data_IF_140468042873
#
_entry.id   IF_140468042873
#
_cell.length_a   1.000
_cell.length_b   1.000
_cell.length_c   1.000
_cell.angle_alpha   90.00
_cell.angle_beta   90.00
_cell.angle_gamma   90.00
#
_symmetry.space_group_name_H-M   'P 1'
#
loop_
_entity.id
_entity.type
_entity.pdbx_description
1 polymer ?
#
# COMPACT_ATOMS: atom_id res chain seq x y z
N UNK A 1 -24.92 2.79 -23.74
CA UNK A 1 -23.96 1.80 -22.90
C UNK A 1 -24.13 0.38 -23.24
N UNK A 2 -22.68 0.14 -23.93
CA UNK A 2 -22.66 -1.57 -24.22
C UNK A 2 -22.78 -2.17 -23.17
N UNK A 3 -22.98 -3.20 -22.21
CA UNK A 3 -22.55 -4.00 -21.38
C UNK A 3 -21.81 -4.92 -22.34
N UNK A 4 -20.04 -5.69 -21.82
CA UNK A 4 -19.60 -6.23 -22.97
C UNK A 4 -20.05 -7.36 -22.79
N UNK A 5 -20.32 -7.91 -23.75
CA UNK A 5 -21.57 -9.27 -24.15
C UNK A 5 -20.11 -10.43 -23.91
N UNK A 6 -20.29 -11.30 -22.89
CA UNK A 6 -19.99 -12.24 -22.48
C UNK A 6 -20.28 -13.79 -23.17
N UNK A 7 -19.21 -13.84 -24.97
CA UNK A 7 -19.11 -15.40 -25.09
C UNK A 7 -19.20 -15.79 -24.20
N UNK A 8 -20.09 -17.04 -24.12
CA UNK A 8 -19.64 -18.72 -23.58
C UNK A 8 -20.03 -19.14 -24.75
N UNK A 9 -19.43 -20.90 -24.31
CA UNK A 9 -19.19 -21.77 -24.59
C UNK A 9 -19.53 -22.86 -24.05
N UNK A 10 -20.75 -23.64 -23.96
CA UNK A 10 -20.82 -25.18 -23.51
C UNK A 10 -20.58 -26.19 -23.69
N UNK A 11 -19.44 -26.93 -23.39
CA UNK A 11 -18.69 -27.91 -23.19
C UNK A 11 -19.06 -29.24 -22.36
N UNK A 12 -20.04 -30.37 -22.92
CA UNK A 12 -19.74 -31.79 -22.19
C UNK A 12 -18.31 -32.09 -21.58
N UNK A 13 -18.17 -31.80 -20.27
CA UNK A 13 -16.73 -32.27 -19.81
C UNK A 13 -16.93 -33.86 -19.91
N UNK A 14 -17.81 -34.58 -19.48
CA UNK A 14 -17.96 -36.36 -19.16
C UNK A 14 -16.69 -36.24 -17.90
N UNK A 15 -16.04 -37.40 -18.11
CA UNK A 15 -14.83 -38.12 -17.39
C UNK A 15 -13.82 -36.69 -17.08
N UNK A 16 -13.76 -35.79 -17.62
CA UNK A 16 -12.59 -35.12 -17.75
C UNK A 16 -12.88 -33.77 -16.76
N UNK A 17 -14.08 -33.68 -16.10
CA UNK A 17 -14.24 -32.87 -15.42
C UNK A 17 -13.36 -32.77 -13.79
N UNK A 18 -13.21 -34.14 -13.28
CA UNK A 18 -12.62 -34.13 -12.25
C UNK A 18 -11.23 -33.92 -12.21
N UNK A 19 -10.15 -34.25 -13.32
CA UNK A 19 -8.92 -33.93 -13.61
C UNK A 19 -8.66 -32.90 -13.91
N UNK A 20 -9.42 -31.90 -14.69
CA UNK A 20 -9.69 -30.12 -14.43
C UNK A 20 -9.90 -29.41 -13.59
N UNK A 21 -10.62 -29.83 -12.54
CA UNK A 21 -11.26 -29.44 -11.29
C UNK A 21 -9.92 -29.72 -10.69
N UNK A 22 -9.20 -30.88 -10.03
CA UNK A 22 -8.10 -31.13 -9.74
C UNK A 22 -6.56 -30.37 -9.74
N UNK A 23 -6.46 -30.16 -11.07
CA UNK A 23 -5.39 -29.31 -11.91
C UNK A 23 -5.71 -27.70 -11.41
N UNK A 24 -6.95 -27.69 -11.94
CA UNK A 24 -7.40 -25.93 -11.90
C UNK A 24 -6.98 -25.75 -10.03
N UNK A 25 -7.57 -26.82 -8.92
CA UNK A 25 -6.98 -26.72 -7.86
C UNK A 25 -5.59 -26.92 -7.44
N UNK A 26 -4.63 -27.34 -7.94
CA UNK A 26 -3.34 -27.55 -7.31
C UNK A 26 -2.75 -25.99 -8.29
N UNK A 27 -2.95 -25.73 -9.50
CA UNK A 27 -2.79 -24.65 -9.83
C UNK A 27 -3.41 -23.21 -9.39
N UNK A 28 -4.02 -23.32 -8.27
CA UNK A 28 -4.69 -22.37 -7.48
C UNK A 28 -5.59 -21.26 -8.97
N UNK A 29 -5.73 -21.65 -9.82
CA UNK A 29 -7.14 -20.84 -11.49
C UNK A 29 -7.99 -21.64 -10.99
N UNK A 30 -8.97 -20.84 -12.05
CA UNK A 30 -10.15 -20.93 -12.16
C UNK A 30 -10.72 -22.24 -13.00
N UNK A 31 -11.05 -22.72 -13.12
CA UNK A 31 -11.55 -23.97 -14.45
C UNK A 31 -11.34 -23.35 -15.40
N UNK A 32 -12.25 -22.28 -15.55
CA UNK A 32 -12.21 -21.63 -17.00
C UNK A 32 -11.12 -20.72 -17.27
N UNK A 33 -10.31 -20.61 -16.71
CA UNK A 33 -8.88 -20.05 -16.91
C UNK A 33 -8.19 -21.55 -17.45
N UNK A 34 -8.48 -22.21 -16.37
CA UNK A 34 -7.40 -23.13 -17.15
C UNK A 34 -8.03 -23.77 -18.79
N UNK A 35 -9.03 -23.52 -18.90
CA UNK A 35 -9.59 -24.37 -20.00
C UNK A 35 -9.26 -22.95 -21.32
N UNK A 36 -9.43 -22.22 -20.99
CA UNK A 36 -9.45 -20.98 -22.11
C UNK A 36 -7.84 -21.39 -22.58
N UNK A 37 -6.78 -21.23 -21.91
CA UNK A 37 -5.39 -21.50 -21.92
C UNK A 37 -5.36 -22.54 -22.64
N UNK A 38 -6.09 -23.86 -22.16
CA UNK A 38 -5.65 -24.67 -23.34
C UNK A 38 -6.42 -24.36 -24.24
N UNK A 39 -7.50 -23.84 -24.40
CA UNK A 39 -7.93 -24.14 -26.00
C UNK A 39 -6.87 -23.00 -26.77
N UNK A 40 -6.28 -21.99 -25.86
CA UNK A 40 -5.79 -20.67 -27.20
C UNK A 40 -4.49 -21.38 -27.07
N UNK A 41 -3.75 -22.41 -26.40
CA UNK A 41 -2.87 -23.12 -26.89
C UNK A 41 -2.97 -24.03 -28.41
N UNK A 42 -3.77 -24.90 -28.13
CA UNK A 42 -4.55 -25.64 -29.33
C UNK A 42 -4.62 -25.14 -30.52
N UNK A 43 -5.46 -23.70 -30.46
CA UNK A 43 -5.85 -22.84 -31.48
C UNK A 43 -4.19 -22.23 -32.09
N UNK A 44 -3.33 -22.34 -31.70
CA UNK A 44 -2.07 -21.66 -31.65
C UNK A 44 -2.01 -20.07 -31.66
N UNK A 45 -2.84 -20.25 -30.22
CA UNK A 45 -2.77 -18.54 -30.24
C UNK A 45 -2.15 -18.23 -28.82
N UNK A 46 -1.26 -18.88 -28.22
CA UNK A 46 -0.68 -19.10 -27.23
C UNK A 46 1.05 -18.70 -27.81
N UNK A 47 1.15 -18.28 -28.78
CA UNK A 47 2.44 -16.71 -29.01
C UNK A 47 2.09 -15.51 -28.39
N UNK A 48 2.30 -15.07 -27.15
CA UNK A 48 1.90 -13.90 -26.39
C UNK A 48 1.33 -13.92 -25.13
N UNK A 49 2.55 -14.30 -24.06
CA UNK A 49 2.22 -13.39 -22.59
C UNK A 49 2.53 -12.20 -23.14
N UNK A 50 1.86 -11.45 -23.44
CA UNK A 50 1.64 -9.87 -23.69
C UNK A 50 0.95 -9.43 -22.26
N UNK A 51 1.58 -9.54 -21.03
CA UNK A 51 1.18 -8.20 -20.50
C UNK A 51 0.87 -7.34 -21.54
N UNK A 52 -0.19 -6.78 -20.75
CA UNK A 52 -0.99 -5.67 -21.29
C UNK A 52 -0.61 -4.04 -20.74
N UNK A 53 0.77 -3.65 -21.80
CA UNK A 53 1.42 -2.62 -21.32
C UNK A 53 0.74 -1.46 -20.45
N UNK A 54 1.54 -0.69 -19.86
CA UNK A 54 1.16 0.13 -18.87
C UNK A 54 0.23 1.43 -20.17
N UNK A 55 -0.73 1.49 -19.58
CA UNK A 55 -1.18 2.73 -19.85
C UNK A 55 -2.54 2.51 -18.99
N UNK A 56 -2.82 3.15 -17.85
CA UNK A 56 -3.30 4.48 -17.14
C UNK A 56 -3.31 4.51 -15.47
N UNK A 57 -1.99 5.28 -15.34
CA UNK A 57 -1.16 5.03 -13.81
C UNK A 57 -1.47 6.37 -13.39
N UNK A 58 -2.55 7.15 -13.41
CA UNK A 58 -2.26 8.69 -12.87
C UNK A 58 -3.60 9.15 -12.62
N UNK A 59 -4.59 8.76 -12.77
CA UNK A 59 -5.35 9.23 -13.11
C UNK A 59 -7.33 8.68 -12.93
N UNK A 60 -7.50 7.30 -12.24
CA UNK A 60 -8.26 6.52 -12.07
C UNK A 60 -9.01 6.95 -10.26
N UNK A 61 -9.43 8.27 -10.25
CA UNK A 61 -10.30 8.54 -9.44
C UNK A 61 -11.79 8.13 -9.56
N UNK A 62 -12.17 6.75 -8.77
CA UNK A 62 -13.63 5.93 -9.08
C UNK A 62 -13.56 5.11 -10.14
N UNK A 63 -12.16 4.85 -10.13
CA UNK A 63 -11.79 3.24 -11.59
C UNK A 63 -13.24 2.47 -10.54
N UNK A 64 -13.88 1.69 -11.73
CA UNK A 64 -15.04 0.46 -11.17
C UNK A 64 -14.54 -0.24 -10.45
N UNK A 65 -15.43 -0.96 -9.40
CA UNK A 65 -15.09 -1.68 -8.42
C UNK A 65 -14.96 -3.42 -9.30
N UNK A 66 -13.98 -4.11 -9.22
CA UNK A 66 -14.10 -5.63 -10.22
C UNK A 66 -14.54 -6.34 -9.24
N UNK A 67 -15.61 -7.31 -9.13
CA UNK A 67 -15.71 -8.48 -8.19
C UNK A 67 -14.37 -9.20 -8.31
N UNK A 68 -13.50 -9.35 -7.67
CA UNK A 68 -12.27 -10.60 -7.50
C UNK A 68 -13.01 -12.06 -7.04
N UNK A 69 -12.61 -12.90 -7.43
CA UNK A 69 -12.91 -14.25 -6.95
C UNK A 69 -11.65 -14.98 -7.00
N UNK A 70 -10.65 -15.51 -5.43
CA UNK A 70 -9.74 -15.81 -5.84
C UNK A 70 -9.88 -17.18 -4.41
N UNK A 71 -9.03 -18.18 -4.63
CA UNK A 71 -8.96 -19.39 -4.01
C UNK A 71 -7.34 -18.96 -3.08
N UNK A 72 -7.81 -19.02 -1.85
CA UNK A 72 -6.81 -19.08 -1.04
C UNK A 72 -6.94 -20.34 0.05
N UNK A 73 -5.96 -20.78 0.80
CA UNK A 73 -6.20 -21.97 1.69
C UNK A 73 -6.85 -21.55 2.57
N UNK A 74 -7.22 -22.22 3.49
CA UNK A 74 -7.85 -21.89 5.24
C UNK A 74 -6.86 -20.93 5.81
N UNK A 75 -5.47 -21.29 6.26
CA UNK A 75 -4.70 -20.30 6.88
C UNK A 75 -4.40 -19.06 6.03
N UNK A 76 -4.14 -18.95 4.89
CA UNK A 76 -4.02 -17.88 4.10
C UNK A 76 -5.10 -17.17 4.22
N UNK A 77 -6.67 -17.04 4.11
CA UNK A 77 -8.05 -16.88 4.57
C UNK A 77 -7.27 -15.96 5.93
N UNK A 78 -7.27 -17.02 6.99
CA UNK A 78 -7.38 -16.60 8.21
C UNK A 78 -5.97 -15.45 8.21
N UNK A 79 -4.97 -15.24 8.25
CA UNK A 79 -4.03 -14.44 7.61
C UNK A 79 -4.53 -13.25 7.00
N UNK A 80 -5.24 -13.00 5.85
CA UNK A 80 -5.78 -12.26 5.22
C UNK A 80 -7.01 -11.63 6.08
N UNK A 81 -7.94 -12.08 6.76
CA UNK A 81 -8.69 -11.96 7.77
C UNK A 81 -8.46 -11.16 9.00
N UNK A 82 -7.24 -11.79 10.11
CA UNK A 82 -6.27 -10.76 10.88
C UNK A 82 -5.48 -9.88 10.63
N UNK A 83 -4.63 -9.95 9.20
CA UNK A 83 -4.76 -8.54 8.68
C UNK A 83 -5.65 -7.49 9.28
N UNK A 84 -6.22 -8.02 7.88
CA UNK A 84 -7.68 -6.73 7.29
C UNK A 84 -8.03 -6.02 9.09
N UNK A 85 -8.40 -7.47 10.27
CA UNK A 85 -9.03 -6.45 11.18
C UNK A 85 -7.79 -5.65 12.22
N UNK A 86 -6.74 -5.67 12.03
CA UNK A 86 -5.20 -5.59 12.84
C UNK A 86 -5.18 -3.74 12.25
N UNK A 87 -5.21 -4.14 10.82
CA UNK A 87 -5.60 -2.90 10.22
C UNK A 87 -6.37 -1.93 10.01
N UNK A 88 -7.79 -2.07 10.77
CA UNK A 88 -9.40 -1.88 10.61
C UNK A 88 -9.90 -1.83 9.11
N UNK A 89 -9.53 -2.17 8.42
CA UNK A 89 -9.45 -2.66 6.85
C UNK A 89 -10.59 -3.51 6.34
N UNK A 90 -11.51 -3.36 5.33
CA UNK A 90 -12.28 -4.40 4.57
C UNK A 90 -11.31 -5.39 4.23
N UNK A 91 -11.57 -6.29 4.07
CA UNK A 91 -10.51 -7.63 3.38
C UNK A 91 -10.33 -7.06 2.11
N UNK A 92 -11.16 -6.37 1.33
CA UNK A 92 -10.94 -6.27 -0.15
C UNK A 92 -9.80 -4.34 -0.44
N UNK A 93 -10.21 -3.57 1.13
CA UNK A 93 -9.33 -2.77 1.29
C UNK A 93 -7.68 -3.02 1.62
N UNK A 94 -7.99 -4.00 2.46
CA UNK A 94 -6.52 -4.42 2.86
C UNK A 94 -5.51 -5.45 2.08
N UNK A 95 -6.24 -6.00 0.75
CA UNK A 95 -5.57 -6.64 -0.35
C UNK A 95 -5.28 -5.53 -1.26
N UNK A 96 -6.37 -4.74 -1.33
CA UNK A 96 -5.54 -3.14 -2.64
C UNK A 96 -4.83 -2.66 -1.73
N UNK A 97 -4.34 -2.35 -0.57
CA UNK A 97 -3.05 -1.88 -0.04
C UNK A 97 -2.11 -2.88 -0.25
N UNK A 98 -2.23 -4.23 0.54
CA UNK A 98 -1.02 -5.44 -0.35
C UNK A 98 -0.40 -5.11 -1.57
N UNK A 99 -1.23 -4.66 -2.77
CA UNK A 99 -0.80 -4.96 -3.79
C UNK A 99 -0.29 -4.03 -4.27
N UNK A 100 -0.91 -2.88 -4.04
CA UNK A 100 -0.49 -1.30 -3.53
C UNK A 100 1.13 -1.63 -3.15
N UNK A 101 1.84 -2.31 -2.51
CA UNK A 101 3.00 -2.57 -1.52
C UNK A 101 2.64 -1.36 -0.26
N UNK A 102 1.50 -1.41 0.28
CA UNK A 102 1.79 -0.44 1.59
C UNK A 102 3.01 -0.67 2.47
N UNK A 103 3.91 -0.41 3.08
CA UNK A 103 5.05 -0.63 3.80
C UNK A 103 4.36 -0.95 5.34
N UNK A 104 3.11 -0.09 6.12
CA UNK A 104 2.42 -0.21 6.89
C UNK A 104 1.47 -1.37 7.19
N UNK A 105 1.32 -2.39 5.92
CA UNK A 105 0.44 -3.27 5.62
C UNK A 105 1.09 -4.51 5.48
N UNK A 106 2.36 -4.14 5.19
CA UNK A 106 3.66 -6.00 5.75
C UNK A 106 4.17 -5.92 6.47
N UNK A 107 4.59 -4.63 7.01
CA UNK A 107 5.92 -4.66 8.50
C UNK A 107 5.47 -5.32 9.74
N UNK A 108 5.82 -5.14 10.64
CA UNK A 108 6.26 -5.83 11.91
C UNK A 108 4.91 -4.52 12.36
N UNK A 109 3.53 -5.06 12.81
CA UNK A 109 2.67 -4.73 13.93
C UNK A 109 3.37 -3.75 14.90
N UNK A 110 4.25 -4.34 15.62
CA UNK A 110 5.17 -3.71 16.71
C UNK A 110 6.31 -2.27 16.40
N UNK A 111 6.58 -2.44 15.54
CA UNK A 111 7.41 -1.37 15.46
C UNK A 111 6.42 -0.43 14.64
N UNK A 112 4.92 -0.42 14.18
CA UNK A 112 3.82 0.37 13.73
C UNK A 112 3.68 1.27 15.42
N UNK A 113 3.45 0.85 15.91
CA UNK A 113 3.21 0.84 17.04
C UNK A 113 3.83 1.86 17.96
N UNK A 114 5.07 1.28 18.18
CA UNK A 114 6.28 2.42 18.66
C UNK A 114 6.27 3.12 17.74
N UNK A 115 6.15 3.70 16.26
CA UNK A 115 6.10 4.60 15.93
C UNK A 115 5.63 5.86 16.06
N UNK A 116 4.00 5.00 16.57
CA UNK A 116 3.13 6.43 16.74
C UNK A 116 3.35 6.81 17.77
N UNK A 117 3.71 6.02 18.83
CA UNK A 117 3.78 6.27 20.36
C UNK A 117 4.29 7.46 20.50
N UNK A 118 6.11 7.30 19.59
CA UNK A 118 6.85 8.20 19.55
C UNK A 118 6.60 9.28 18.86
N UNK A 119 5.80 9.12 17.85
CA UNK A 119 4.83 10.60 17.07
C UNK A 119 4.15 11.34 18.36
N UNK A 120 3.72 10.72 19.23
CA UNK A 120 2.27 11.13 19.87
C UNK A 120 3.13 11.59 20.84
N UNK A 121 4.25 11.14 21.54
CA UNK A 121 4.88 11.91 22.63
C UNK A 121 5.95 13.31 22.06
N UNK A 122 6.16 13.34 20.69
CA UNK A 122 7.30 14.27 20.15
C UNK A 122 6.00 15.42 19.39
N UNK A 123 5.00 14.99 19.26
CA UNK A 123 3.70 15.96 19.34
C UNK A 123 3.07 16.69 20.96
N UNK A 124 3.28 15.94 21.98
CA UNK A 124 3.20 16.07 23.33
C UNK A 124 4.44 17.35 23.61
N UNK A 125 4.98 17.15 23.44
CA UNK A 125 6.62 17.94 23.44
C UNK A 125 6.47 19.35 22.60
N UNK A 126 6.34 18.83 21.62
CA UNK A 126 5.90 20.48 20.95
C UNK A 126 4.60 21.66 21.38
N UNK A 127 3.54 20.32 22.11
CA UNK A 127 2.59 21.11 22.65
C UNK A 127 3.18 21.62 23.96
N UNK A 128 3.64 21.43 24.18
CA UNK A 128 4.76 21.93 25.51
C UNK A 128 5.08 23.28 25.26
N UNK A 129 6.08 23.07 24.25
CA UNK A 129 7.29 24.23 23.12
C UNK A 129 6.30 25.52 23.06
N UNK A 130 5.28 24.76 22.61
CA UNK A 130 4.33 26.12 21.98
C UNK A 130 3.93 26.82 23.29
N UNK A 131 3.28 26.40 24.02
CA UNK A 131 2.20 26.24 25.78
C UNK A 131 3.70 27.70 26.35
N UNK A 132 4.79 27.38 26.27
CA UNK A 132 6.13 28.04 26.01
C UNK A 132 6.16 29.13 25.97
N UNK A 133 6.36 29.21 24.66
CA UNK A 133 6.37 30.40 24.10
C UNK A 133 5.45 31.24 23.63
N UNK A 134 4.13 30.64 23.74
CA UNK A 134 2.95 32.12 24.24
C UNK A 134 2.80 32.47 25.80
N UNK A 135 3.59 31.94 26.33
CA UNK A 135 3.93 32.45 27.78
C UNK A 135 5.07 33.25 27.81
N UNK A 136 6.14 32.98 27.09
CA UNK A 136 7.05 33.86 27.32
C UNK A 136 6.87 34.96 26.19
N UNK A 137 6.32 35.24 25.56
CA UNK A 137 5.54 36.08 24.60
C UNK A 137 4.68 37.00 25.73
N UNK A 138 4.16 36.28 26.55
CA UNK A 138 2.92 37.17 27.12
C UNK A 138 4.25 38.03 28.21
N UNK A 139 5.26 37.15 28.85
CA UNK A 139 6.50 37.91 29.33
C UNK A 139 7.00 39.43 28.98
N UNK A 140 7.16 38.90 27.78
CA UNK A 140 7.85 39.68 27.34
C UNK A 140 6.92 41.15 26.75
N UNK A 141 5.75 40.96 26.23
CA UNK A 141 4.89 42.20 26.56
C UNK A 141 4.76 42.74 27.79
N UNK A 142 4.86 41.94 28.58
CA UNK A 142 4.71 42.80 30.32
C UNK A 142 6.46 43.44 30.30
N UNK A 143 7.32 43.32 29.94
CA UNK A 143 8.74 43.85 30.09
C UNK A 143 9.02 42.93 31.18
N UNK A 144 9.09 42.00 31.50
CA UNK A 144 9.43 40.99 32.38
C UNK A 144 10.43 39.96 31.75
N UNK A 145 11.25 41.12 31.71
CA UNK A 145 12.95 40.16 31.15
C UNK A 145 13.44 39.17 32.17
N UNK A 146 13.55 39.41 33.50
CA UNK A 146 14.07 38.55 34.20
C UNK A 146 13.35 36.79 34.06
N UNK A 147 11.94 36.45 34.14
CA UNK A 147 11.40 35.22 33.61
C UNK A 147 11.36 34.88 32.06
N UNK A 148 11.52 35.82 31.69
CA UNK A 148 11.89 35.70 30.14
C UNK A 148 13.24 35.01 29.93
N UNK A 149 14.22 35.27 30.58
CA UNK A 149 15.48 35.12 30.51
C UNK A 149 15.18 33.61 30.68
N UNK A 150 15.22 32.81 31.62
CA UNK A 150 14.50 31.31 31.98
C UNK A 150 13.94 30.30 30.66
N UNK A 151 13.85 31.02 29.21
CA UNK A 151 13.42 30.24 28.39
C UNK A 151 15.00 30.40 27.43
N UNK A 152 15.72 30.83 27.51
CA UNK A 152 17.00 31.33 26.57
C UNK A 152 17.18 29.57 26.22
N UNK A 153 17.44 29.03 26.94
CA UNK A 153 17.53 27.45 26.92
C UNK A 153 16.54 26.87 25.99
N UNK A 154 15.86 26.45 26.31
CA UNK A 154 14.39 25.83 25.34
C UNK A 154 14.96 26.71 24.06
N UNK A 155 15.07 27.93 23.78
CA UNK A 155 15.22 28.44 22.67
C UNK A 155 15.94 28.16 21.75
N UNK A 156 17.35 27.79 22.16
CA UNK A 156 18.68 27.61 22.07
C UNK A 156 18.05 25.97 21.15
N UNK A 157 17.75 25.41 21.75
CA UNK A 157 17.13 23.58 21.38
C UNK A 157 15.96 23.80 20.08
N UNK A 158 15.57 24.88 19.98
CA UNK A 158 13.43 24.98 19.88
C UNK A 158 13.93 23.90 18.01
N UNK A 159 14.81 24.99 17.68
CA UNK A 159 14.81 24.62 15.89
C UNK A 159 15.34 22.95 15.84
N UNK A 160 15.93 22.61 16.85
CA UNK A 160 16.56 20.96 16.54
C UNK A 160 15.72 20.25 16.97
N UNK A 161 14.60 20.19 18.03
CA UNK A 161 13.63 20.15 18.81
C UNK A 161 12.59 19.69 17.05
N UNK A 162 11.86 20.58 16.53
CA UNK A 162 11.43 20.82 15.59
C UNK A 162 11.94 20.24 14.32
N UNK A 163 13.00 20.25 14.06
CA UNK A 163 13.51 19.24 12.76
C UNK A 163 13.53 18.12 12.94
N UNK A 164 13.83 17.57 14.51
CA UNK A 164 13.40 15.98 14.91
C UNK A 164 12.08 15.47 15.04
N UNK A 165 10.75 16.33 15.26
CA UNK A 165 9.60 15.82 14.88
C UNK A 165 9.14 16.06 14.01
N UNK A 166 9.73 17.06 12.56
CA UNK A 166 9.20 16.81 11.59
C UNK A 166 9.96 15.26 10.89
N UNK A 167 11.49 14.50 10.88
CA UNK A 167 12.48 14.05 10.42
C UNK A 167 11.15 12.60 10.91
N UNK A 168 10.86 12.48 12.37
CA UNK A 168 10.06 11.77 12.52
C UNK A 168 9.10 11.15 11.82
N UNK A 169 8.33 12.14 11.73
CA UNK A 169 6.89 12.36 11.09
C UNK A 169 6.72 12.25 9.86
N UNK A 170 7.74 12.44 9.13
CA UNK A 170 8.24 12.47 7.67
C UNK A 170 8.80 10.78 7.54
N UNK A 171 9.16 9.75 8.37
CA UNK A 171 9.21 8.49 8.31
C UNK A 171 7.65 7.82 8.63
N UNK A 172 7.04 8.50 9.54
CA UNK A 172 5.61 7.35 9.73
C UNK A 172 4.48 8.01 8.73
N UNK A 173 5.08 8.92 7.89
CA UNK A 173 4.44 9.14 6.67
C UNK A 173 4.93 8.78 5.05
N UNK A 174 5.81 8.38 5.27
CA UNK A 174 6.52 7.68 4.00
C UNK A 174 5.77 5.99 4.22
N UNK A 175 6.14 5.52 5.38
CA UNK A 175 5.99 4.33 5.39
C UNK A 175 4.15 3.97 5.48
N UNK A 176 3.28 5.27 5.36
CA UNK A 176 1.97 5.15 4.89
C UNK A 176 1.76 5.06 3.45
N UNK A 177 2.78 5.51 2.85
CA UNK A 177 2.85 5.74 1.73
C UNK A 177 2.67 4.34 0.80
N UNK A 178 1.41 4.52 -0.48
CA UNK A 178 2.03 3.35 -1.30
C UNK A 178 3.21 3.39 -1.69
N UNK A 179 4.29 2.24 -1.90
CA UNK A 179 5.14 2.39 -3.33
C UNK A 179 4.92 2.62 -4.15
N UNK A 180 5.32 3.50 -4.17
CA UNK A 180 5.53 4.13 -5.93
C UNK A 180 6.83 2.73 -6.65
N UNK A 181 5.85 2.14 -7.59
CA UNK A 181 6.56 0.77 -8.19
C UNK A 181 8.16 2.04 -8.73
N UNK A 182 8.91 1.03 -8.23
CA UNK A 182 10.48 1.51 -8.77
C UNK A 182 10.19 1.17 -10.44
N UNK A 183 10.22 2.97 -10.96
CA UNK A 183 10.34 3.01 -12.38
C UNK A 183 11.80 2.11 -12.69
N UNK A 184 11.65 1.02 -13.19
CA UNK A 184 12.47 0.07 -14.06
C UNK A 184 13.57 1.06 -14.52
N UNK A 185 14.42 1.32 -14.16
CA UNK A 185 15.86 1.99 -14.67
C UNK A 185 16.25 0.44 -15.79
N UNK A 186 15.42 0.26 -16.32
CA UNK A 186 16.13 0.08 -18.11
C UNK A 186 16.54 0.63 -18.50
N UNK A 187 17.81 1.55 -19.01
CA UNK A 187 18.43 1.76 -19.20
C UNK A 187 18.81 0.95 -20.70
N UNK A 188 18.06 0.44 -21.96
CA UNK A 188 17.86 -0.13 -22.52
C UNK A 188 19.52 0.42 -23.26
N UNK A 189 20.34 0.82 -23.73
CA UNK A 189 21.64 0.74 -24.53
C UNK A 189 21.89 -0.33 -25.51
N UNK A 190 20.89 0.64 -26.57
CA UNK A 190 20.97 -0.13 -27.87
C UNK A 190 22.28 -0.06 -28.32
N UNK A 191 22.91 -1.43 -28.80
CA UNK A 191 24.16 -1.42 -29.49
C UNK A 191 23.85 -0.89 -30.89
N UNK A 192 24.57 0.13 -31.15
CA UNK A 192 25.27 0.82 -32.84
C UNK A 192 25.66 -0.32 -33.80
N UNK A 193 25.01 -0.64 -34.60
CA UNK A 193 25.23 -1.79 -35.21
C UNK A 193 26.70 -0.52 -36.23
N UNK A 194 27.60 -0.60 -36.60
CA UNK A 194 28.25 -0.76 -37.96
C UNK A 194 29.15 -1.62 -37.80
#
# INVERSE_FOLDING_TARGET
>A
MNTPTHEFVTVGMRDLKAALVARAQAQRVSVSVLVRAAVARELGLAEASAEPAGATRAAAAAGSIVKLSIRLTRGEAEQLDAGARRAGLSRGAFLAGLLANVASLTGDSASRVDCLAALTASSAELSTLSRSINHLTALLRRGEVGPALQYRRMLDTLGDDVRAHLSLAAGVLADLRPARPSARRGESRRPAAS
#
